data_IF_779290544739
#
_entry.id   IF_779290544739
#
_cell.length_a   1.000
_cell.length_b   1.000
_cell.length_c   1.000
_cell.angle_alpha   90.00
_cell.angle_beta   90.00
_cell.angle_gamma   90.00
#
_symmetry.space_group_name_H-M   'P 1'
#
loop_
_entity.id
_entity.type
_entity.pdbx_description
1 polymer ?
#
# COMPACT_ATOMS: atom_id res chain seq x y z
N UNK A 1 2.94 -11.90 7.93
CA UNK A 1 2.12 -10.41 8.12
C UNK A 1 2.78 -9.51 8.86
N UNK A 2 3.11 -9.25 9.85
CA UNK A 2 3.61 -8.12 11.05
C UNK A 2 4.52 -7.33 10.36
N UNK A 3 5.32 -7.67 9.32
CA UNK A 3 6.42 -6.57 9.03
C UNK A 3 4.98 -5.54 7.83
N UNK A 4 3.98 -6.10 7.14
CA UNK A 4 3.58 -5.68 5.96
C UNK A 4 2.74 -4.57 6.52
N UNK A 5 1.83 -5.25 7.74
CA UNK A 5 1.08 -4.66 8.53
C UNK A 5 1.71 -3.28 9.03
N UNK A 6 3.04 -3.26 9.53
CA UNK A 6 3.52 -2.20 10.34
C UNK A 6 4.40 -1.02 9.34
N UNK A 7 4.63 -1.70 7.87
CA UNK A 7 4.52 -0.82 7.19
C UNK A 7 3.26 0.15 7.01
N UNK A 8 2.45 -1.11 6.46
CA UNK A 8 1.04 0.23 6.05
C UNK A 8 0.56 0.69 7.23
N UNK A 9 0.84 0.87 8.39
CA UNK A 9 0.47 1.51 9.12
C UNK A 9 1.14 2.51 9.53
N UNK A 10 2.52 2.65 9.00
CA UNK A 10 3.65 3.89 8.61
C UNK A 10 3.38 4.54 7.72
N UNK A 11 2.93 3.78 6.30
CA UNK A 11 2.37 4.09 5.39
C UNK A 11 1.63 5.38 5.16
N UNK A 12 0.36 4.88 5.60
CA UNK A 12 -1.07 5.32 6.01
C UNK A 12 -0.88 6.73 7.13
N UNK A 13 0.52 7.01 7.81
CA UNK A 13 0.67 8.05 8.48
C UNK A 13 1.42 9.06 6.97
N UNK A 14 2.03 8.78 6.13
CA UNK A 14 2.54 9.51 5.16
C UNK A 14 1.66 10.68 4.58
N UNK A 15 1.82 12.00 4.23
CA UNK A 15 1.43 13.01 3.93
C UNK A 15 0.82 13.10 2.13
N UNK A 16 1.98 12.56 1.57
CA UNK A 16 2.39 12.48 0.32
C UNK A 16 1.59 11.66 -0.39
N UNK A 17 1.09 10.32 0.26
CA UNK A 17 0.85 9.16 -0.49
C UNK A 17 -0.93 9.63 -1.39
N UNK A 18 -0.83 9.34 -2.87
CA UNK A 18 -1.69 9.36 -3.46
C UNK A 18 -3.63 9.11 -2.77
N UNK A 19 -4.00 9.05 -3.06
CA UNK A 19 -5.88 8.24 -2.73
C UNK A 19 -5.64 7.10 -3.44
N UNK A 20 -5.56 6.27 -4.17
CA UNK A 20 -5.38 5.14 -4.69
C UNK A 20 -4.45 4.15 -3.87
N UNK A 21 -2.73 5.30 -3.80
CA UNK A 21 -2.16 4.17 -2.53
C UNK A 21 -2.81 4.19 -1.36
N UNK A 22 -3.19 5.24 -0.59
CA UNK A 22 -3.93 5.37 0.58
C UNK A 22 -5.14 4.08 1.16
N UNK A 23 -6.10 4.14 -0.30
CA UNK A 23 -6.99 3.29 -0.34
C UNK A 23 -6.36 1.55 -0.63
N UNK A 24 -5.47 1.71 -0.80
CA UNK A 24 -4.15 0.13 -0.96
C UNK A 24 -3.90 -0.09 0.02
N UNK A 25 -2.84 1.06 1.03
CA UNK A 25 -2.50 0.44 2.49
C UNK A 25 -3.48 0.56 3.07
N UNK A 26 -4.82 1.04 3.44
CA UNK A 26 -5.89 0.79 4.30
C UNK A 26 -6.28 -0.69 3.75
N UNK A 27 -6.27 -1.15 2.45
CA UNK A 27 -6.94 -2.65 2.55
C UNK A 27 -6.23 -3.57 2.73
N UNK A 28 -4.96 -3.02 2.66
CA UNK A 28 -3.29 -4.09 3.72
C UNK A 28 -4.37 -4.44 5.06
N UNK A 29 -4.56 -3.40 5.52
CA UNK A 29 -4.58 -3.33 7.41
C UNK A 29 -6.11 -4.34 7.51
N UNK A 30 -6.97 -4.05 6.75
CA UNK A 30 -8.26 -4.32 6.90
C UNK A 30 -8.58 -5.93 6.41
N UNK A 31 -8.34 -6.23 5.76
CA UNK A 31 -8.20 -7.56 4.78
C UNK A 31 -7.31 -8.49 4.78
N UNK A 32 -5.90 -8.50 5.57
CA UNK A 32 -4.81 -9.04 5.84
C UNK A 32 -4.05 -9.38 4.33
N UNK A 33 -4.46 -8.52 3.58
CA UNK A 33 -3.67 -8.93 2.17
C UNK A 33 -2.47 -8.42 1.82
N UNK A 34 -1.95 -8.31 0.65
CA UNK A 34 -0.03 -8.08 0.60
C UNK A 34 -0.15 -7.54 -0.89
N UNK A 35 0.17 -6.41 -1.31
CA UNK A 35 0.68 -5.80 -2.38
C UNK A 35 1.15 -6.67 -3.32
N UNK A 36 0.37 -6.96 -4.41
CA UNK A 36 1.29 -7.81 -5.58
C UNK A 36 2.92 -7.22 -5.75
N UNK A 37 3.48 -5.97 -5.47
CA UNK A 37 4.63 -5.85 -5.74
C UNK A 37 5.51 -6.25 -4.70
N UNK A 38 4.60 -5.91 -3.43
CA UNK A 38 5.42 -7.04 -2.03
C UNK A 38 5.84 -8.19 -1.71
N UNK A 39 4.80 -9.45 -2.95
CA UNK A 39 5.01 -10.57 -2.94
C UNK A 39 6.33 -11.22 -3.26
N UNK A 40 6.66 -12.06 -2.49
CA UNK A 40 8.11 -12.79 -2.83
C UNK A 40 7.73 -13.34 -4.61
N UNK A 41 8.86 -13.13 -5.39
CA UNK A 41 9.12 -14.02 -6.72
C UNK A 41 8.59 -15.17 -6.68
N UNK A 42 9.07 -16.48 -5.85
CA UNK A 42 7.78 -17.99 -5.76
C UNK A 42 7.19 -17.38 -5.43
N UNK A 43 6.29 -16.84 -4.98
CA UNK A 43 5.09 -16.69 -4.42
C UNK A 43 3.94 -16.26 -6.09
N UNK A 44 4.33 -15.41 -7.00
CA UNK A 44 4.07 -15.14 -7.75
C UNK A 44 4.19 -15.68 -8.84
N UNK A 45 5.19 -16.72 -8.81
CA UNK A 45 5.69 -17.85 -9.39
C UNK A 45 4.76 -18.95 -9.54
N UNK A 46 4.42 -19.53 -8.44
CA UNK A 46 3.84 -20.41 -8.07
C UNK A 46 1.86 -19.82 -8.85
N UNK A 47 1.33 -18.53 -8.58
CA UNK A 47 0.00 -18.36 -8.98
C UNK A 47 0.52 -17.93 -10.52
N UNK A 48 1.14 -18.22 -10.75
CA UNK A 48 1.58 -17.97 -12.57
C UNK A 48 0.94 -16.23 -12.81
N UNK A 49 1.88 -14.86 -11.69
CA UNK A 49 1.91 -13.96 -11.63
C UNK A 49 3.07 -13.04 -12.67
N UNK A 50 2.26 -12.29 -12.55
CA UNK A 50 3.83 -11.04 -12.93
C UNK A 50 3.49 -9.62 -12.01
N UNK A 51 4.53 -9.29 -11.87
CA UNK A 51 4.41 -8.08 -11.33
C UNK A 51 3.65 -7.04 -12.25
N UNK A 52 3.68 -7.26 -13.38
CA UNK A 52 2.64 -6.24 -14.20
C UNK A 52 1.14 -6.06 -13.92
N UNK A 53 0.51 -4.80 -14.15
CA UNK A 53 -0.42 -4.72 -13.99
C UNK A 53 -1.69 -5.97 -14.75
N UNK A 54 -2.36 -6.90 -13.90
CA UNK A 54 -2.91 -7.88 -14.20
C UNK A 54 -4.53 -7.59 -13.43
N UNK A 55 -4.57 -6.09 -13.05
CA UNK A 55 -5.56 -5.56 -12.87
C UNK A 55 -6.53 -6.68 -11.17
N UNK A 56 -5.51 -7.01 -10.49
CA UNK A 56 -5.41 -7.20 -9.23
C UNK A 56 -4.21 -6.56 -8.37
N UNK A 57 -4.70 -6.00 -7.56
CA UNK A 57 -3.61 -5.24 -6.54
C UNK A 57 -3.03 -5.57 -5.34
N UNK A 58 -3.63 -6.54 -4.49
CA UNK A 58 -3.71 -7.06 -3.16
C UNK A 58 -4.26 -8.61 -3.16
N UNK A 59 -3.23 -9.54 -2.53
CA UNK A 59 -3.59 -10.99 -2.51
C UNK A 59 -2.96 -11.28 -1.39
N UNK A 60 -4.21 -11.97 -0.50
CA UNK A 60 -4.08 -12.62 0.52
C UNK A 60 -2.91 -13.97 0.81
N UNK A 61 -2.24 -14.29 1.70
CA UNK A 61 -0.73 -14.84 1.51
C UNK A 61 -1.34 -16.24 1.33
N UNK A 62 -2.77 -16.65 1.86
CA UNK A 62 -2.97 -18.22 0.92
C UNK A 62 -3.52 -17.95 -0.20
N UNK A 63 -3.58 -16.84 -0.75
CA UNK A 63 -3.57 -17.11 -1.89
C UNK A 63 -5.74 -16.99 -2.58
N UNK A 64 -6.43 -17.00 -1.20
CA UNK A 64 -7.62 -17.27 -1.53
C UNK A 64 -8.70 -16.22 -1.62
N UNK A 65 -8.05 -14.65 -1.07
CA UNK A 65 -8.83 -13.26 -1.76
C UNK A 65 -7.82 -12.58 -2.67
N UNK A 66 -8.16 -12.21 -3.56
CA UNK A 66 -8.17 -11.07 -4.65
C UNK A 66 -8.95 -10.17 -4.35
N UNK A 67 -7.73 -8.76 -4.56
CA UNK A 67 -8.60 -7.28 -3.83
C UNK A 67 -8.13 -6.40 -5.12
N UNK A 68 -9.18 -5.35 -5.66
CA UNK A 68 -8.70 -4.45 -7.02
C UNK A 68 -9.07 -3.44 -5.89
N UNK A 69 -8.73 -2.28 -5.82
CA UNK A 69 -8.98 -0.57 -4.82
C UNK A 69 -8.78 0.16 -6.28
N UNK A 70 -10.06 0.72 -6.26
CA UNK A 70 -10.26 1.84 -7.04
C UNK A 70 -10.73 3.30 -6.27
N UNK A 71 -10.45 4.44 -6.94
CA UNK A 71 -10.74 5.90 -6.22
C UNK A 71 -11.62 6.56 -6.71
N UNK A 72 -11.49 5.76 -7.73
CA UNK A 72 -13.40 6.32 -8.64
C UNK A 72 -12.47 7.82 -9.24
N UNK A 73 -11.67 8.74 -9.66
CA UNK A 73 -10.99 9.30 -10.41
C UNK A 73 -10.53 9.05 -11.58
N UNK A 74 -10.08 7.85 -11.90
CA UNK A 74 -9.20 7.19 -12.82
C UNK A 74 -10.29 6.71 -13.78
N UNK A 75 -10.46 6.20 -14.88
CA UNK A 75 -10.83 5.30 -15.76
C UNK A 75 -11.06 3.86 -15.48
N UNK A 76 -10.18 3.32 -14.22
CA UNK A 76 -10.61 2.19 -13.35
C UNK A 76 -11.80 1.67 -12.93
N UNK A 77 -12.51 2.33 -12.85
CA UNK A 77 -13.85 2.30 -12.39
C UNK A 77 -14.72 2.01 -14.04
N UNK A 78 -14.15 1.12 -14.90
CA UNK A 78 -14.13 1.31 -16.09
C UNK A 78 -14.84 -0.44 -16.04
N UNK A 79 -15.87 -0.82 -16.75
CA UNK A 79 -16.18 -2.22 -16.96
C UNK A 79 -14.95 -2.99 -16.75
N UNK A 80 -13.99 -2.59 -18.11
CA UNK A 80 -13.16 -3.01 -18.67
C UNK A 80 -11.91 -3.98 -17.63
N UNK A 81 -11.75 -2.47 -16.55
CA UNK A 81 -11.04 -3.03 -15.31
C UNK A 81 -11.55 -4.08 -14.26
N UNK A 82 -12.60 -4.09 -14.07
CA UNK A 82 -13.90 -4.92 -13.02
C UNK A 82 -13.65 -6.05 -13.83
N UNK A 83 -13.66 -6.74 -15.17
CA UNK A 83 -13.81 -7.83 -16.29
C UNK A 83 -12.51 -8.35 -15.94
N UNK A 84 -11.27 -7.62 -16.38
CA UNK A 84 -10.19 -7.86 -16.02
C UNK A 84 -9.19 -8.27 -14.71
N UNK A 85 -10.19 -7.83 -13.81
CA UNK A 85 -9.96 -8.47 -11.79
C UNK A 85 -10.87 -9.54 -12.18
N UNK A 86 -12.14 -9.71 -12.63
CA UNK A 86 -12.72 -10.99 -12.19
C UNK A 86 -11.82 -12.25 -12.99
N UNK A 87 -11.51 -11.77 -14.02
CA UNK A 87 -10.60 -12.62 -15.12
C UNK A 87 -9.49 -13.10 -14.03
N UNK A 88 -8.59 -12.48 -14.00
CA UNK A 88 -7.22 -12.50 -13.45
C UNK A 88 -7.70 -13.32 -11.99
N UNK A 89 -8.39 -12.55 -11.07
CA UNK A 89 -8.52 -13.30 -9.74
C UNK A 89 -9.15 -14.82 -10.30
N UNK A 90 -10.47 -14.95 -10.47
CA UNK A 90 -10.75 -16.38 -11.14
C UNK A 90 -9.94 -17.34 -11.70
N UNK A 91 -9.29 -16.83 -12.79
CA UNK A 91 -8.29 -17.84 -13.80
C UNK A 91 -7.04 -18.26 -13.29
N UNK A 92 -6.43 -16.87 -12.74
CA UNK A 92 -4.72 -17.07 -12.54
C UNK A 92 -4.98 -17.57 -11.22
N UNK A 93 -5.17 -16.33 -10.37
CA UNK A 93 -4.95 -16.47 -9.01
C UNK A 93 -5.96 -17.50 -8.30
N UNK A 94 -6.90 -18.19 -9.03
CA UNK A 94 -7.87 -18.84 -8.32
C UNK A 94 -8.41 -19.14 -7.26
N UNK A 95 -8.53 -17.33 -6.52
CA UNK A 95 -8.78 -16.74 -5.61
C UNK A 95 -10.49 -17.12 -5.52
N UNK A 96 -10.82 -17.83 -3.76
CA UNK A 96 -12.54 -18.24 -3.84
C UNK A 96 -12.98 -17.08 -3.96
N UNK A 97 -12.67 -15.11 -3.31
CA UNK A 97 -13.32 -14.42 -2.82
C UNK A 97 -12.41 -12.83 -3.50
N UNK A 98 -13.60 -12.80 -4.06
CA UNK A 98 -13.59 -11.19 -4.90
C UNK A 98 -13.56 -9.77 -4.21
N UNK A 99 -12.64 -8.89 -3.80
CA UNK A 99 -13.37 -8.36 -3.49
C UNK A 99 -12.84 -6.95 -4.26
N UNK A 100 -13.65 -5.94 -4.38
CA UNK A 100 -13.54 -4.80 -5.39
C UNK A 100 -13.22 -4.09 -3.80
N UNK A 101 -12.73 -3.16 -3.31
CA UNK A 101 -12.68 -1.85 -2.48
C UNK A 101 -12.66 -0.87 -3.26
N UNK A 102 -13.47 0.21 -2.57
CA UNK A 102 -13.90 1.89 -3.45
C UNK A 102 -12.98 2.54 -1.72
N UNK A 103 -12.47 4.05 -2.48
CA UNK A 103 -12.86 5.52 -1.56
C UNK A 103 -14.42 5.54 -1.97
N UNK A 104 -15.16 5.83 -0.91
CA UNK A 104 -15.91 6.68 -0.59
C UNK A 104 -16.97 7.14 -1.20
N UNK A 105 -16.24 7.76 -2.47
CA UNK A 105 -17.07 8.99 -3.16
C UNK A 105 -16.94 8.10 -4.51
N UNK A 106 -16.76 6.80 -5.05
CA UNK A 106 -16.40 6.13 -6.01
C UNK A 106 -17.92 5.43 -6.63
N UNK A 107 -18.19 6.17 -7.51
CA UNK A 107 -19.56 5.88 -8.65
C UNK A 107 -19.02 4.38 -9.77
N UNK A 108 -19.40 3.58 -9.29
CA UNK A 108 -19.50 2.70 -10.06
C UNK A 108 -20.88 2.50 -11.33
N UNK A 109 -20.56 2.12 -12.80
CA UNK A 109 -21.48 2.24 -13.56
C UNK A 109 -22.62 1.14 -13.20
N UNK A 110 -24.06 0.96 -14.22
CA UNK A 110 -24.90 -0.18 -13.95
C UNK A 110 -23.97 -1.78 -14.39
N UNK A 111 -23.58 -1.52 -15.29
CA UNK A 111 -22.40 -2.57 -16.18
C UNK A 111 -21.58 -3.47 -14.90
N UNK A 112 -20.61 -1.90 -14.49
CA UNK A 112 -19.57 -3.12 -13.27
C UNK A 112 -20.95 -3.36 -12.37
N UNK A 113 -21.60 -3.22 -11.85
CA UNK A 113 -22.48 -3.81 -10.64
C UNK A 113 -22.78 -4.99 -11.57
N UNK A 114 -23.26 -5.21 -12.45
CA UNK A 114 -24.01 -6.31 -12.88
C UNK A 114 -22.80 -7.54 -12.92
N UNK A 115 -21.52 -6.98 -13.59
CA UNK A 115 -20.32 -7.87 -13.42
C UNK A 115 -19.84 -8.57 -12.17
N UNK A 116 -20.13 -7.46 -11.15
CA UNK A 116 -19.90 -7.71 -9.55
C UNK A 116 -20.94 -8.62 -9.12
N UNK A 117 -21.75 -8.40 -9.31
CA UNK A 117 -23.46 -9.14 -9.42
C UNK A 117 -23.30 -11.27 -9.77
N UNK A 118 -22.65 -10.92 -11.09
CA UNK A 118 -22.88 -12.17 -11.63
C UNK A 118 -21.64 -13.26 -11.02
N UNK A 119 -20.18 -12.78 -10.48
CA UNK A 119 -19.30 -12.99 -10.16
C UNK A 119 -19.04 -13.35 -8.56
N UNK A 120 -20.44 -12.68 -8.21
CA UNK A 120 -20.38 -12.95 -6.36
C UNK A 120 -18.82 -11.75 -5.91
N UNK A 121 -18.68 -10.96 -6.89
CA UNK A 121 -17.47 -10.26 -6.18
C UNK A 121 -18.35 -9.20 -5.23
N UNK A 122 -17.58 -8.93 -4.38
CA UNK A 122 -18.02 -8.23 -2.94
C UNK A 122 -17.66 -6.52 -3.39
N UNK A 123 -18.41 -6.26 -2.96
CA UNK A 123 -18.51 -4.60 -3.36
C UNK A 123 -18.03 -4.07 -1.75
N UNK A 124 -16.67 -3.24 -0.77
CA UNK A 124 -16.72 -2.59 -0.01
C UNK A 124 -16.17 -1.02 -0.42
N UNK A 125 -16.60 -0.69 1.07
CA UNK A 125 -16.47 1.40 0.66
C UNK A 125 -15.52 1.62 1.93
N UNK A 126 -14.48 1.67 1.65
CA UNK A 126 -13.21 2.16 2.33
C UNK A 126 -13.32 3.76 2.75
N UNK A 127 -13.40 4.33 3.94
CA UNK A 127 -13.13 5.79 4.03
C UNK A 127 -11.74 6.17 4.80
N UNK A 128 -10.53 6.21 3.70
CA UNK A 128 -8.92 6.29 4.19
C UNK A 128 -9.06 7.28 5.01
N UNK A 129 -9.94 8.29 5.43
CA UNK A 129 -9.71 9.35 6.26
C UNK A 129 -9.83 8.97 7.93
N UNK A 130 -10.60 8.22 8.29
CA UNK A 130 -11.03 8.62 9.48
C UNK A 130 -11.02 6.66 10.69
N UNK A 131 -10.13 5.58 9.92
CA UNK A 131 -9.59 4.77 10.87
C UNK A 131 -8.56 4.75 11.29
N UNK A 132 -7.53 5.40 10.76
CA UNK A 132 -6.02 5.46 11.10
C UNK A 132 -5.32 6.74 11.51
N UNK A 133 -6.20 7.51 12.33
CA UNK A 133 -5.39 7.99 13.57
C UNK A 133 -4.49 7.19 14.73
N UNK A 134 -3.67 7.42 14.49
CA UNK A 134 -2.81 7.16 16.02
C UNK A 134 -2.97 7.44 16.97
N UNK A 135 -4.18 7.23 17.78
CA UNK A 135 -4.10 7.64 18.94
C UNK A 135 -6.20 7.04 19.23
N UNK A 136 -6.14 6.12 19.93
CA UNK A 136 -7.53 5.64 20.74
C UNK A 136 -7.52 4.10 20.13
N UNK A 137 -7.28 2.95 20.88
CA UNK A 137 -7.55 2.74 22.22
C UNK A 137 -6.88 1.36 22.84
N UNK A 138 -6.11 0.91 23.53
CA UNK A 138 -5.88 -0.22 24.80
C UNK A 138 -5.45 0.51 25.37
N UNK A 139 -6.24 1.09 26.77
CA UNK A 139 -5.86 1.51 27.89
C UNK A 139 -5.07 0.21 28.44
N UNK A 140 -3.90 -0.06 29.15
CA UNK A 140 -3.55 -0.33 30.50
C UNK A 140 -2.82 0.76 31.32
N UNK A 141 -3.72 1.11 32.64
CA UNK A 141 -2.79 2.52 33.00
C UNK A 141 -1.31 2.13 33.47
N UNK A 142 -0.06 3.37 33.34
CA UNK A 142 -0.34 3.76 34.42
C UNK A 142 1.32 4.80 34.31
N UNK A 143 1.47 6.32 34.67
CA UNK A 143 2.21 6.85 34.72
C UNK A 143 3.05 7.24 33.30
N UNK A 144 2.32 8.53 33.26
CA UNK A 144 2.94 10.33 33.29
C UNK A 144 4.34 10.46 33.08
N UNK A 145 4.88 10.11 31.88
CA UNK A 145 5.77 11.58 31.40
C UNK A 145 5.67 11.54 29.87
N UNK A 146 5.15 12.75 29.95
CA UNK A 146 5.42 13.58 28.63
C UNK A 146 7.32 13.27 28.22
N UNK A 147 8.15 12.98 27.59
CA UNK A 147 9.21 12.81 27.29
C UNK A 147 9.29 12.91 25.75
N UNK A 148 9.34 14.21 24.84
CA UNK A 148 9.88 14.21 23.63
C UNK A 148 10.99 13.37 22.81
N UNK A 149 10.56 12.01 22.71
CA UNK A 149 11.58 11.36 21.99
C UNK A 149 12.19 12.15 20.38
N UNK A 150 13.20 13.02 20.81
CA UNK A 150 13.52 13.15 19.23
C UNK A 150 13.80 12.27 18.45
N UNK A 151 13.48 11.94 17.19
CA UNK A 151 13.63 11.03 15.99
C UNK A 151 15.42 10.58 16.22
N UNK A 152 15.90 9.37 16.84
CA UNK A 152 17.18 9.08 16.87
C UNK A 152 18.25 9.57 15.81
N UNK A 153 19.14 9.88 16.47
CA UNK A 153 20.15 10.78 15.89
C UNK A 153 20.64 9.77 14.60
N UNK A 154 20.89 10.42 13.21
CA UNK A 154 21.63 9.94 11.93
C UNK A 154 23.11 9.44 12.68
N UNK A 155 23.79 7.46 11.54
CA UNK A 155 24.07 7.48 11.78
C UNK A 155 25.27 7.81 11.03
N UNK A 156 26.97 7.92 11.58
CA UNK A 156 27.36 8.30 10.39
C UNK A 156 27.45 7.89 9.02
N UNK A 157 27.08 6.94 8.71
CA UNK A 157 26.82 6.46 7.19
C UNK A 157 25.34 6.58 6.49
N UNK A 158 24.54 7.44 7.65
CA UNK A 158 23.42 7.97 6.74
C UNK A 158 23.73 9.24 7.00
N UNK A 159 24.62 10.08 7.31
CA UNK A 159 25.14 11.60 7.13
C UNK A 159 25.86 11.56 5.90
N UNK A 160 26.57 10.68 5.56
CA UNK A 160 27.90 10.30 4.72
C UNK A 160 26.78 10.51 3.77
N UNK A 161 25.68 9.80 3.36
CA UNK A 161 24.81 9.54 2.60
C UNK A 161 24.12 11.07 1.59
N UNK A 162 23.85 11.35 3.09
CA UNK A 162 23.17 13.14 2.84
C UNK A 162 24.47 14.07 2.06
N UNK A 163 25.81 13.96 2.70
CA UNK A 163 26.56 14.77 2.44
C UNK A 163 26.83 14.16 0.87
N UNK A 164 26.87 13.18 0.75
CA UNK A 164 26.94 13.08 -0.88
C UNK A 164 26.17 13.35 -1.67
N UNK A 165 25.30 13.43 -1.25
CA UNK A 165 23.85 13.83 -1.90
C UNK A 165 23.83 15.65 -2.26
N UNK A 166 23.86 15.95 -1.19
CA UNK A 166 24.62 17.66 -1.32
C UNK A 166 25.50 18.00 -2.00
N UNK A 167 26.65 16.95 -2.23
CA UNK A 167 27.94 17.53 -2.81
C UNK A 167 27.18 17.05 -4.62
N UNK A 168 26.15 16.63 -4.57
CA UNK A 168 25.37 16.33 -6.24
C UNK A 168 25.59 14.91 -6.69
N UNK A 169 25.79 14.00 -6.04
CA UNK A 169 25.63 12.43 -5.73
C UNK A 169 24.31 12.41 -6.59
N UNK A 170 24.09 11.54 -7.85
CA UNK A 170 23.19 11.11 -8.30
C UNK A 170 22.45 9.50 -8.07
N UNK A 171 23.46 9.13 -7.47
CA UNK A 171 23.25 7.13 -7.00
C UNK A 171 24.23 7.46 -5.78
N UNK A 172 23.46 6.16 -4.94
CA UNK A 172 23.88 6.01 -3.45
C UNK A 172 23.85 4.59 -3.03
N UNK A 173 24.65 3.88 -3.15
CA UNK A 173 24.89 2.70 -2.83
C UNK A 173 25.05 2.36 -1.62
N UNK A 174 24.09 0.94 -0.93
CA UNK A 174 23.83 1.13 0.44
C UNK A 174 23.45 -0.34 0.70
N UNK A 175 24.60 -0.98 1.66
CA UNK A 175 24.28 -2.78 1.69
C UNK A 175 22.51 -2.70 2.62
N UNK A 176 21.96 -3.67 2.54
CA UNK A 176 20.99 -3.93 3.15
C UNK A 176 20.93 -4.03 4.53
N UNK A 177 20.58 -3.59 5.54
CA UNK A 177 19.94 -3.17 6.99
C UNK A 177 20.00 -1.75 7.22
N UNK A 178 21.31 -1.16 6.42
CA UNK A 178 22.02 0.19 6.70
C UNK A 178 20.75 1.22 6.48
N UNK A 179 19.41 1.06 6.57
CA UNK A 179 18.31 2.26 6.51
C UNK A 179 18.52 3.17 5.40
N UNK A 180 18.39 2.58 4.45
CA UNK A 180 18.11 2.99 3.41
C UNK A 180 17.07 3.73 3.22
N UNK A 181 15.72 3.68 3.66
CA UNK A 181 14.62 4.18 3.69
C UNK A 181 14.36 5.50 4.35
N UNK A 182 15.47 5.30 5.57
CA UNK A 182 15.32 6.46 6.03
C UNK A 182 16.37 7.70 5.73
N UNK A 183 17.63 7.42 4.89
CA UNK A 183 17.97 7.98 4.26
C UNK A 183 17.17 8.72 3.29
N UNK A 184 16.54 8.43 2.32
CA UNK A 184 15.47 8.54 1.49
C UNK A 184 14.50 9.80 2.23
N UNK A 185 14.01 9.25 3.22
CA UNK A 185 13.21 9.91 4.23
C UNK A 185 14.11 11.70 4.72
N UNK A 186 14.88 11.63 4.87
CA UNK A 186 15.99 12.73 5.40
C UNK A 186 15.96 13.53 4.37
N UNK A 187 16.35 13.01 2.96
CA UNK A 187 16.35 13.58 1.39
C UNK A 187 15.69 14.45 0.97
N UNK A 188 14.00 13.66 1.47
CA UNK A 188 12.90 14.50 0.72
C UNK A 188 12.72 15.40 1.94
N UNK A 189 13.01 15.42 3.02
CA UNK A 189 12.48 16.72 4.02
C UNK A 189 13.46 17.87 3.68
N UNK A 190 14.46 17.17 3.07
CA UNK A 190 15.41 18.79 2.38
C UNK A 190 14.89 19.23 1.36
N UNK A 191 14.13 18.44 0.92
CA UNK A 191 13.97 18.87 -0.94
C UNK A 191 12.52 19.26 -1.13
N UNK A 192 12.58 21.20 -1.42
CA UNK A 192 11.47 21.44 -1.82
C UNK A 192 9.93 21.35 -2.74
N UNK A 193 10.52 20.52 -4.10
CA UNK A 193 9.74 20.17 -4.46
C UNK A 193 8.88 18.62 -4.75
N UNK A 194 8.07 18.08 -5.60
CA UNK A 194 7.65 16.56 -5.01
C UNK A 194 8.31 15.50 -5.68
N UNK A 195 8.71 14.84 -4.69
CA UNK A 195 9.09 13.87 -4.23
C UNK A 195 9.01 12.54 -4.95
N UNK A 196 8.93 11.62 -6.15
CA UNK A 196 8.60 10.26 -6.32
C UNK A 196 9.43 9.07 -5.95
N UNK A 197 9.16 8.30 -5.01
CA UNK A 197 10.02 7.13 -4.54
C UNK A 197 9.23 5.69 -5.33
N UNK A 198 9.82 5.37 -6.21
CA UNK A 198 9.97 3.79 -6.85
C UNK A 198 10.39 3.11 -6.69
#
# INVERSE_FOLDING_TARGET
MVRIRTLAQEALSWTFLEANQRLMWASVLEFDAVPIQELPPWFLERQNLTRRDMGVDLLSLDGRKAILCLTGKDEAASHVAIKRFIRTAGFVCKADEYLLVTAGSCKLGKVSRRWLQQHSAQLKTLSPQNKFQPGNALTASSVLEADRMADPSLRPCQQACLDACARGARVIEMACGTGKTRVMRELAKNFSGKVHVM
#
